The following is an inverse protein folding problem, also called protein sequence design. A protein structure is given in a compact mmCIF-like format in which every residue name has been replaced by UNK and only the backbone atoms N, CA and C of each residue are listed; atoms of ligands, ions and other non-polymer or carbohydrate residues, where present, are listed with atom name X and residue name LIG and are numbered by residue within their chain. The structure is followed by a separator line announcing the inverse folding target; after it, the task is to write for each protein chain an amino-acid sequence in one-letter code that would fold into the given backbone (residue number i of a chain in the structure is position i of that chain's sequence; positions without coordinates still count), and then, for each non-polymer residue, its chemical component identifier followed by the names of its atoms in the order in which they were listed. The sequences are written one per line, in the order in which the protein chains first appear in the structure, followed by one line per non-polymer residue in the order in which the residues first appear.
data_IF_074733500472
#
_entry.id   IF_074733500472
#
_cell.length_a   1.000
_cell.length_b   1.000
_cell.length_c   1.000
_cell.angle_alpha   90.00
_cell.angle_beta   90.00
_cell.angle_gamma   90.00
#
_symmetry.space_group_name_H-M   'P 1'
#
loop_
_entity.id
_entity.type
_entity.pdbx_description
1 polymer ?
#
# COMPACT_ATOMS: atom_id res chain seq x y z
N UNK A 1 -64.91 -15.73 -34.16
CA UNK A 1 -64.18 -14.53 -35.48
C UNK A 1 -62.25 -15.14 -35.06
N UNK A 2 -62.24 -15.74 -35.64
CA UNK A 2 -61.03 -15.24 -36.54
C UNK A 2 -59.80 -14.74 -35.87
N UNK A 3 -58.79 -15.21 -35.51
CA UNK A 3 -57.53 -15.58 -36.11
C UNK A 3 -56.53 -14.68 -36.85
N UNK A 4 -55.38 -14.31 -36.69
CA UNK A 4 -54.48 -14.79 -37.48
C UNK A 4 -52.93 -14.57 -36.29
N UNK A 5 -52.38 -16.16 -36.20
CA UNK A 5 -51.46 -16.84 -37.20
C UNK A 5 -50.11 -16.03 -37.85
N UNK A 6 -49.02 -16.28 -37.66
CA UNK A 6 -48.13 -17.27 -36.77
C UNK A 6 -46.52 -16.65 -37.28
N UNK A 7 -45.56 -17.02 -36.70
CA UNK A 7 -44.62 -18.35 -37.40
C UNK A 7 -43.94 -18.90 -36.09
N UNK A 8 -43.88 -19.57 -35.15
CA UNK A 8 -43.10 -20.76 -35.60
C UNK A 8 -41.32 -20.98 -36.03
N UNK A 9 -41.24 -21.66 -35.13
CA UNK A 9 -39.58 -22.56 -35.26
C UNK A 9 -38.81 -22.04 -34.08
N UNK A 10 -37.76 -22.47 -33.31
CA UNK A 10 -37.84 -23.63 -32.94
C UNK A 10 -36.25 -24.12 -32.68
N UNK A 11 -35.95 -24.32 -31.23
CA UNK A 11 -35.54 -25.32 -30.45
C UNK A 11 -33.73 -25.58 -31.24
N UNK A 12 -32.49 -25.78 -30.16
CA UNK A 12 -32.03 -26.37 -30.09
C UNK A 12 -31.04 -26.35 -28.79
N UNK A 13 -30.89 -26.86 -27.84
CA UNK A 13 -29.94 -27.10 -26.96
C UNK A 13 -28.07 -27.10 -27.35
N UNK A 14 -27.39 -26.28 -27.12
CA UNK A 14 -26.05 -27.12 -26.42
C UNK A 14 -25.15 -25.88 -25.60
N UNK A 15 -24.77 -26.67 -24.75
CA UNK A 15 -23.69 -26.21 -23.57
C UNK A 15 -22.21 -25.61 -24.66
N UNK A 16 -21.87 -24.52 -24.25
CA UNK A 16 -20.37 -24.64 -24.01
C UNK A 16 -19.74 -23.12 -23.20
N UNK A 17 -19.08 -23.50 -22.06
CA UNK A 17 -18.32 -21.70 -21.98
C UNK A 17 -16.97 -21.71 -22.72
N UNK A 18 -16.88 -20.45 -23.33
CA UNK A 18 -15.88 -19.86 -24.05
C UNK A 18 -14.68 -19.30 -23.11
N UNK A 19 -13.93 -20.10 -22.24
CA UNK A 19 -12.61 -19.53 -22.06
C UNK A 19 -11.66 -18.67 -22.98
N UNK A 20 -11.30 -17.66 -22.84
CA UNK A 20 -10.36 -17.37 -23.66
C UNK A 20 -9.36 -16.59 -22.85
N UNK A 21 -8.60 -17.73 -23.19
CA UNK A 21 -6.90 -18.11 -22.33
C UNK A 21 -6.23 -17.85 -24.06
N UNK A 22 -5.59 -16.40 -23.42
CA UNK A 22 -4.54 -16.16 -24.40
C UNK A 22 -3.04 -16.66 -24.13
N UNK A 23 -2.89 -17.83 -24.40
CA UNK A 23 -1.41 -18.23 -24.35
C UNK A 23 -0.81 -17.36 -25.81
N UNK A 24 0.02 -16.98 -25.20
CA UNK A 24 1.93 -16.83 -25.75
C UNK A 24 2.50 -17.46 -25.56
N UNK A 25 2.72 -18.81 -26.24
CA UNK A 25 4.13 -19.97 -26.75
C UNK A 25 4.99 -18.75 -27.77
N UNK A 26 6.04 -18.45 -26.92
CA UNK A 26 7.22 -17.74 -28.29
C UNK A 26 7.93 -18.49 -28.09
N UNK A 27 7.84 -19.61 -29.17
CA UNK A 27 8.68 -20.82 -30.01
C UNK A 27 9.97 -20.16 -30.37
N UNK A 28 10.92 -20.29 -30.14
CA UNK A 28 12.55 -20.38 -30.40
C UNK A 28 12.94 -21.66 -30.73
N UNK A 29 12.61 -21.72 -32.21
CA UNK A 29 13.58 -23.20 -32.34
C UNK A 29 15.28 -22.98 -32.88
N UNK A 30 15.74 -23.77 -31.91
CA UNK A 30 17.24 -23.93 -32.57
C UNK A 30 17.22 -25.60 -32.98
N UNK A 31 17.06 -25.39 -34.52
CA UNK A 31 17.42 -26.91 -34.39
C UNK A 31 19.58 -27.31 -34.41
N UNK A 32 19.58 -28.03 -33.97
CA UNK A 32 21.30 -28.48 -33.72
C UNK A 32 20.34 -29.55 -33.73
N UNK A 33 20.43 -30.76 -34.81
CA UNK A 33 20.65 -32.22 -34.78
C UNK A 33 21.86 -33.01 -33.80
N UNK A 34 21.00 -34.22 -33.42
CA UNK A 34 21.91 -35.46 -33.67
C UNK A 34 21.22 -36.24 -33.38
N UNK A 35 21.30 -37.43 -34.09
CA UNK A 35 20.59 -38.77 -34.15
C UNK A 35 20.78 -39.50 -32.76
N UNK A 36 20.05 -40.26 -32.22
CA UNK A 36 20.10 -41.74 -31.33
C UNK A 36 19.07 -42.28 -30.69
N UNK A 37 18.38 -43.23 -31.46
CA UNK A 37 17.42 -43.75 -30.22
C UNK A 37 17.41 -44.00 -28.65
N UNK A 38 16.38 -43.77 -28.11
CA UNK A 38 15.83 -44.13 -27.33
C UNK A 38 16.53 -43.57 -25.57
N UNK A 39 15.50 -42.43 -25.15
CA UNK A 39 15.86 -42.05 -23.68
C UNK A 39 14.63 -41.24 -23.16
N UNK A 40 13.83 -41.52 -22.27
CA UNK A 40 12.34 -40.92 -21.82
C UNK A 40 13.01 -39.79 -21.52
N UNK A 41 12.49 -38.42 -22.54
CA UNK A 41 12.84 -36.64 -22.26
C UNK A 41 11.66 -36.65 -21.06
N UNK A 42 12.63 -36.72 -19.76
CA UNK A 42 11.58 -35.91 -18.46
C UNK A 42 12.55 -34.75 -19.13
N UNK A 43 10.84 -33.78 -19.30
CA UNK A 43 11.25 -32.47 -19.61
C UNK A 43 11.73 -31.73 -18.47
N UNK A 44 12.80 -31.47 -18.41
CA UNK A 44 13.49 -30.79 -16.82
C UNK A 44 13.30 -29.09 -17.02
N UNK A 45 12.48 -28.56 -17.05
CA UNK A 45 12.18 -27.09 -17.19
C UNK A 45 12.67 -26.58 -16.02
N UNK A 46 14.13 -26.51 -16.15
CA UNK A 46 14.69 -25.39 -14.47
C UNK A 46 14.09 -23.87 -15.08
N UNK A 47 12.91 -23.80 -14.59
CA UNK A 47 12.74 -22.33 -15.01
C UNK A 47 13.57 -21.28 -13.74
N UNK A 48 14.62 -20.20 -14.26
CA UNK A 48 15.72 -20.08 -13.45
C UNK A 48 14.91 -17.98 -13.06
N UNK A 49 14.32 -18.08 -12.64
CA UNK A 49 13.60 -17.16 -11.87
C UNK A 49 12.07 -17.37 -11.64
N UNK A 50 11.97 -18.81 -11.16
CA UNK A 50 10.98 -18.95 -10.16
C UNK A 50 11.53 -19.68 -8.73
N UNK A 51 11.95 -19.48 -7.59
CA UNK A 51 12.29 -19.65 -6.84
C UNK A 51 11.76 -21.13 -6.62
N UNK A 52 12.30 -22.38 -6.18
CA UNK A 52 11.95 -23.34 -5.94
C UNK A 52 10.90 -23.67 -5.10
N UNK A 53 9.92 -23.22 -5.10
CA UNK A 53 8.82 -23.58 -4.27
C UNK A 53 8.63 -24.92 -3.93
N UNK A 54 8.94 -25.45 -2.67
CA UNK A 54 8.42 -26.24 -1.82
C UNK A 54 8.02 -26.23 -0.82
N UNK A 55 6.56 -26.80 -0.82
CA UNK A 55 5.67 -26.98 0.25
C UNK A 55 6.55 -27.94 1.39
N UNK A 56 7.10 -29.04 1.06
CA UNK A 56 7.79 -29.88 2.26
C UNK A 56 8.45 -28.63 3.07
N UNK A 57 9.27 -26.93 2.74
CA UNK A 57 9.66 -26.85 3.50
C UNK A 57 8.99 -25.74 4.42
N UNK A 58 9.80 -25.54 5.21
CA UNK A 58 8.49 -24.77 6.61
C UNK A 58 9.01 -23.16 5.88
N UNK A 59 7.61 -22.81 6.06
CA UNK A 59 7.43 -21.14 5.58
C UNK A 59 7.74 -20.12 6.95
N UNK A 60 8.78 -19.05 6.66
CA UNK A 60 9.10 -18.26 7.62
C UNK A 60 8.24 -18.10 8.45
N UNK A 61 8.14 -17.87 9.66
CA UNK A 61 7.51 -17.68 10.55
C UNK A 61 7.70 -15.89 10.62
N UNK A 62 7.58 -15.01 11.07
CA UNK A 62 7.51 -13.29 11.09
C UNK A 62 7.04 -13.26 12.70
N UNK A 63 7.85 -12.97 13.69
CA UNK A 63 7.36 -12.90 14.95
C UNK A 63 7.64 -11.86 15.38
N UNK A 64 8.14 -10.72 14.93
CA UNK A 64 8.10 -9.09 14.90
C UNK A 64 7.80 -8.38 13.97
N UNK A 65 6.83 -7.27 13.69
CA UNK A 65 6.52 -6.28 12.44
C UNK A 65 7.32 -5.08 12.65
N UNK A 66 7.37 -4.45 11.99
CA UNK A 66 8.07 -3.10 11.75
C UNK A 66 7.26 -1.98 12.65
N UNK A 67 6.09 -2.33 13.00
CA UNK A 67 5.34 -1.13 14.37
C UNK A 67 4.57 0.24 13.66
N UNK A 68 3.94 0.41 14.16
CA UNK A 68 3.04 2.16 13.32
C UNK A 68 3.80 2.46 12.46
N UNK A 69 2.86 3.08 11.50
CA UNK A 69 3.26 4.60 10.86
C UNK A 69 4.38 5.52 11.01
N UNK A 70 5.29 5.88 10.47
CA UNK A 70 6.05 7.19 11.35
C UNK A 70 6.25 8.53 9.74
N UNK A 71 6.41 9.11 10.52
CA UNK A 71 6.73 10.65 9.79
C UNK A 71 8.03 11.35 10.21
N UNK A 72 8.99 11.96 9.43
CA UNK A 72 10.12 12.25 9.08
C UNK A 72 10.25 13.59 8.47
N UNK A 73 10.83 14.83 9.29
CA UNK A 73 11.27 16.06 8.23
C UNK A 73 12.25 15.09 7.04
N UNK A 74 12.24 16.31 5.93
CA UNK A 74 13.35 15.86 5.09
C UNK A 74 14.81 15.96 5.16
N UNK A 75 15.60 15.17 4.94
CA UNK A 75 16.77 14.83 5.56
C UNK A 75 17.08 14.49 6.91
N UNK A 76 15.80 14.32 7.57
CA UNK A 76 15.68 13.88 8.83
C UNK A 76 16.51 12.32 8.88
N UNK A 77 17.31 12.00 10.05
CA UNK A 77 17.81 10.79 10.21
C UNK A 77 16.41 9.53 10.30
N UNK A 78 16.85 8.79 9.60
CA UNK A 78 15.21 8.18 9.62
C UNK A 78 15.76 6.74 10.79
N UNK A 79 14.73 5.85 11.48
CA UNK A 79 14.69 5.27 12.77
C UNK A 79 14.65 3.48 11.48
N UNK A 80 15.83 3.03 11.94
CA UNK A 80 15.58 1.63 11.21
C UNK A 80 14.48 0.70 11.39
N UNK A 81 14.08 0.24 10.05
CA UNK A 81 13.18 -1.18 9.93
C UNK A 81 13.44 -2.02 10.63
N UNK A 82 13.19 -2.77 11.37
CA UNK A 82 13.20 -4.08 11.77
C UNK A 82 12.21 -5.40 11.87
N UNK A 83 12.50 -6.61 10.92
CA UNK A 83 11.88 -7.69 11.10
C UNK A 83 12.47 -8.60 11.79
N UNK A 84 11.73 -9.39 12.37
CA UNK A 84 12.72 -10.90 13.46
C UNK A 84 11.35 -11.63 13.04
N UNK A 85 12.31 -12.86 11.89
CA UNK A 85 11.44 -14.21 11.57
C UNK A 85 12.17 -15.50 12.06
N UNK A 86 11.28 -16.72 11.95
CA UNK A 86 12.15 -17.68 12.76
C UNK A 86 11.50 -18.88 11.40
N UNK A 87 12.32 -20.06 11.90
CA UNK A 87 12.17 -21.38 11.29
C UNK A 87 13.13 -22.60 12.00
N UNK A 88 12.54 -23.80 12.03
CA UNK A 88 12.81 -24.95 12.93
C UNK A 88 14.26 -25.39 12.02
N UNK A 89 14.27 -25.31 10.78
CA UNK A 89 15.73 -25.58 9.95
C UNK A 89 15.16 -24.86 8.27
N UNK A 90 16.66 -24.92 8.30
CA UNK A 90 17.17 -24.00 7.04
C UNK A 90 17.79 -22.83 7.63
N UNK A 91 17.74 -21.63 6.14
CA UNK A 91 18.36 -20.40 6.46
C UNK A 91 17.61 -19.57 5.87
N UNK A 92 17.50 -18.76 6.58
CA UNK A 92 16.81 -17.09 6.03
C UNK A 92 17.75 -16.30 5.70
N UNK A 93 17.06 -15.76 4.63
CA UNK A 93 17.27 -14.79 3.80
C UNK A 93 16.12 -13.45 3.71
N UNK A 94 16.83 -11.94 3.50
CA UNK A 94 15.75 -11.08 3.36
C UNK A 94 16.04 -10.35 1.68
N UNK A 95 14.32 -9.67 1.17
CA UNK A 95 14.99 -9.00 0.46
C UNK A 95 13.35 -7.38 1.01
N UNK A 96 14.34 -6.59 0.78
CA UNK A 96 13.43 -5.52 0.62
C UNK A 96 12.52 -4.52 -0.74
N UNK A 97 11.12 -4.29 -0.25
CA UNK A 97 10.53 -4.03 -1.31
C UNK A 97 10.15 -2.52 -1.31
N UNK A 98 10.00 -1.60 -1.75
CA UNK A 98 9.15 -0.62 -2.07
C UNK A 98 7.82 -0.20 -2.68
N UNK A 99 6.72 0.02 -2.46
CA UNK A 99 5.68 0.16 -3.12
C UNK A 99 4.77 2.34 -2.87
N UNK A 100 4.08 2.39 -3.51
CA UNK A 100 3.45 3.52 -3.66
C UNK A 100 2.30 3.18 -3.31
N UNK A 101 1.93 2.07 -2.95
CA UNK A 101 0.68 1.82 -2.44
C UNK A 101 0.77 0.57 -1.33
N UNK A 102 -0.27 0.53 -0.61
CA UNK A 102 -0.19 0.25 0.93
C UNK A 102 -0.32 -1.45 0.34
N UNK A 103 0.46 -2.38 0.20
CA UNK A 103 0.45 -3.67 -0.56
C UNK A 103 1.83 -3.71 -0.42
N UNK A 104 2.10 -5.29 0.19
CA UNK A 104 2.79 -6.44 0.28
C UNK A 104 3.26 -6.91 -0.94
N UNK A 105 2.46 -7.05 -2.20
CA UNK A 105 2.80 -7.63 -3.47
C UNK A 105 2.68 -6.41 -4.46
N UNK A 106 3.77 -6.58 -5.36
CA UNK A 106 3.30 -5.81 -7.16
C UNK A 106 4.54 -4.85 -6.94
N UNK A 107 5.31 -4.66 -5.34
CA UNK A 107 6.55 -3.46 -4.81
C UNK A 107 8.00 -4.02 -6.31
N UNK A 108 8.40 -2.66 -5.84
CA UNK A 108 9.71 -3.18 -6.66
C UNK A 108 11.25 -2.95 -5.27
N UNK A 109 11.52 -4.04 -6.30
CA UNK A 109 12.72 -4.66 -5.16
C UNK A 109 13.85 -3.44 -4.98
N UNK A 110 14.24 -3.26 -3.48
CA UNK A 110 15.23 -2.02 -2.98
C UNK A 110 16.65 -2.75 -3.52
N UNK A 111 17.38 -2.47 -4.29
CA UNK A 111 18.57 -2.95 -4.82
C UNK A 111 19.69 -2.85 -3.21
N UNK A 112 20.46 -4.51 -3.02
CA UNK A 112 21.17 -4.72 -1.68
C UNK A 112 20.76 -5.00 -0.41
N UNK A 113 19.63 -4.38 0.00
CA UNK A 113 18.24 -4.44 1.17
C UNK A 113 18.13 -5.68 1.23
N UNK A 114 19.28 -6.74 1.95
CA UNK A 114 18.62 -7.87 1.75
C UNK A 114 19.08 -8.48 3.25
N UNK A 115 19.22 -7.24 4.35
CA UNK A 115 19.51 -7.61 5.64
C UNK A 115 18.02 -7.80 6.19
N UNK A 116 18.04 -8.10 7.65
CA UNK A 116 16.36 -8.31 8.52
C UNK A 116 16.33 -6.75 8.63
N UNK A 117 17.32 -5.91 8.99
CA UNK A 117 16.89 -4.16 8.75
C UNK A 117 16.87 -3.83 7.72
N UNK A 118 16.22 -2.37 7.90
CA UNK A 118 16.40 -1.46 6.44
C UNK A 118 15.99 -0.24 7.24
N UNK A 119 16.96 1.09 6.48
CA UNK A 119 16.68 2.55 7.29
C UNK A 119 16.46 3.09 5.77
N UNK A 120 15.26 3.95 6.23
CA UNK A 120 14.55 4.45 4.38
C UNK A 120 15.74 6.05 4.11
N UNK A 121 15.57 5.77 2.98
CA UNK A 121 15.95 7.04 2.79
C UNK A 121 14.87 9.00 2.96
N UNK A 122 15.33 9.79 3.81
CA UNK A 122 14.32 11.09 3.89
C UNK A 122 14.91 12.23 3.02
N UNK A 123 15.67 11.29 1.67
CA UNK A 123 15.90 12.81 0.65
C UNK A 123 15.11 13.46 -0.03
N UNK A 124 13.19 12.61 -0.29
CA UNK A 124 12.46 13.16 -0.96
C UNK A 124 11.11 13.00 0.36
N UNK A 125 10.32 14.07 -0.29
CA UNK A 125 9.42 13.91 0.21
C UNK A 125 7.81 13.42 -0.05
N UNK A 126 7.15 12.77 0.44
CA UNK A 126 6.18 12.09 0.21
C UNK A 126 6.11 10.60 1.16
N UNK A 127 4.81 10.04 0.77
CA UNK A 127 4.82 8.73 0.80
C UNK A 127 5.24 7.12 0.50
N UNK A 128 6.14 6.55 1.43
CA UNK A 128 6.07 5.39 0.34
C UNK A 128 5.57 4.16 1.79
N UNK A 129 5.50 3.07 1.05
CA UNK A 129 5.46 1.94 2.28
C UNK A 129 6.76 0.66 1.29
N UNK A 130 7.08 0.25 2.91
CA UNK A 130 7.84 -1.10 2.53
C UNK A 130 7.68 -2.21 3.14
N UNK A 131 8.21 -3.10 2.82
CA UNK A 131 8.05 -4.43 2.97
C UNK A 131 8.90 -5.46 2.69
N UNK A 132 8.79 -6.64 3.26
CA UNK A 132 10.17 -7.38 3.34
C UNK A 132 9.81 -8.57 2.71
N UNK A 133 10.18 -9.28 1.89
CA UNK A 133 10.00 -10.59 1.74
C UNK A 133 11.11 -11.60 2.30
N UNK A 134 10.65 -12.54 3.40
CA UNK A 134 11.45 -13.36 3.82
C UNK A 134 11.54 -14.55 3.50
N UNK A 135 12.99 -14.88 2.81
CA UNK A 135 12.83 -16.55 2.55
C UNK A 135 13.29 -17.44 2.88
N UNK A 136 13.28 -18.86 3.54
CA UNK A 136 13.60 -20.07 4.18
C UNK A 136 14.13 -20.75 2.88
N UNK A 137 15.31 -21.22 2.89
CA UNK A 137 15.78 -22.07 1.97
C UNK A 137 16.26 -23.58 2.71
N UNK A 138 16.44 -24.60 2.65
CA UNK A 138 16.22 -26.06 2.70
C UNK A 138 16.56 -27.06 1.55
N UNK A 139 18.30 -26.89 1.43
CA UNK A 139 18.71 -27.59 0.17
C UNK A 139 18.70 -26.84 -1.33
N UNK A 140 17.68 -27.51 -1.93
CA UNK A 140 17.33 -26.70 -2.98
C UNK A 140 15.67 -25.99 -2.88
N UNK A 141 14.98 -26.18 -1.69
CA UNK A 141 13.45 -26.07 -1.62
C UNK A 141 13.95 -24.95 -0.51
N UNK A 142 12.71 -24.01 -1.32
CA UNK A 142 12.30 -22.52 -0.73
C UNK A 142 11.03 -22.50 -0.70
N UNK A 143 10.83 -21.49 0.69
CA UNK A 143 9.36 -21.09 0.98
C UNK A 143 9.59 -19.78 1.32
N UNK A 144 8.14 -18.63 1.28
CA UNK A 144 8.63 -17.31 1.09
C UNK A 144 7.40 -16.92 2.78
N UNK A 145 7.56 -15.81 3.27
CA UNK A 145 6.69 -15.11 3.82
C UNK A 145 6.72 -13.47 3.79
N UNK A 146 6.01 -12.60 3.70
CA UNK A 146 6.09 -11.61 2.92
C UNK A 146 5.61 -10.57 4.26
N UNK A 147 6.20 -10.07 5.26
CA UNK A 147 5.64 -9.12 6.58
C UNK A 147 4.37 -8.12 6.08
N UNK A 148 3.76 -7.62 7.03
CA UNK A 148 2.86 -6.29 6.95
C UNK A 148 3.71 -5.37 5.85
N UNK A 149 2.94 -4.11 6.05
CA UNK A 149 3.52 -2.90 5.38
C UNK A 149 3.75 -1.43 6.55
N UNK A 150 4.86 -1.04 6.34
CA UNK A 150 5.70 0.13 6.96
C UNK A 150 5.22 1.31 6.06
N UNK A 151 4.01 2.05 6.54
CA UNK A 151 3.75 3.29 5.87
C UNK A 151 4.96 4.67 6.46
N UNK A 152 5.21 4.95 5.63
CA UNK A 152 7.40 5.87 6.12
C UNK A 152 6.52 7.50 5.30
N UNK A 153 6.04 8.35 5.95
CA UNK A 153 6.04 9.79 5.42
C UNK A 153 7.14 10.33 5.35
N UNK A 154 7.76 11.48 4.36
CA UNK A 154 8.39 12.47 4.84
C UNK A 154 8.24 13.83 4.22
N UNK A 155 8.12 14.61 5.61
CA UNK A 155 7.26 16.03 5.06
C UNK A 155 8.50 17.14 4.97
N UNK A 156 8.22 17.82 4.42
CA UNK A 156 9.30 19.07 3.67
C UNK A 156 9.40 20.32 5.13
N UNK A 157 10.09 20.05 5.72
CA UNK A 157 10.74 21.15 6.57
C UNK A 157 10.14 22.72 6.08
N UNK A 158 8.92 23.11 6.45
CA UNK A 158 8.61 24.72 5.77
C UNK A 158 9.93 25.63 6.71
N UNK A 159 10.51 26.20 5.63
CA UNK A 159 11.16 27.31 5.89
C UNK A 159 10.94 28.34 6.57
N UNK A 160 11.07 28.63 8.31
CA UNK A 160 10.92 30.03 8.62
C UNK A 160 11.48 31.43 7.77
N UNK A 161 10.37 31.91 7.76
CA UNK A 161 10.53 33.20 6.37
C UNK A 161 12.09 33.60 7.11
N UNK A 162 12.89 33.58 6.09
CA UNK A 162 13.96 34.20 6.46
C UNK A 162 14.08 35.94 6.46
N UNK A 163 13.97 36.86 7.38
CA UNK A 163 13.76 37.96 7.48
C UNK A 163 15.06 38.57 7.03
N UNK A 164 14.33 39.48 5.87
CA UNK A 164 15.25 39.89 4.76
C UNK A 164 14.98 41.83 5.74
N UNK A 165 16.06 41.74 6.50
CA UNK A 165 16.53 43.54 7.27
C UNK A 165 16.06 44.25 5.84
N UNK A 166 15.26 44.88 5.63
CA UNK A 166 15.75 46.32 5.03
C UNK A 166 15.41 47.30 5.78
N UNK A 167 16.33 48.46 5.89
CA UNK A 167 16.18 49.66 6.32
C UNK A 167 15.77 50.73 5.31
N UNK A 168 14.62 51.80 5.49
CA UNK A 168 14.07 52.84 5.84
C UNK A 168 13.39 53.62 5.18
N UNK A 169 12.67 54.11 5.96
CA UNK A 169 12.11 55.80 6.33
C UNK A 169 10.33 55.29 5.69
N UNK A 170 9.20 55.77 6.82
CA UNK A 170 8.24 56.33 7.57
C UNK A 170 7.74 57.25 7.04
N UNK A 171 6.72 57.00 5.94
CA UNK A 171 5.67 58.27 6.87
C UNK A 171 4.25 58.06 6.77
N UNK A 172 3.28 58.06 8.21
CA UNK A 172 2.27 57.69 8.81
C UNK A 172 1.16 57.77 7.94
N UNK A 173 0.25 57.02 8.19
CA UNK A 173 -1.34 57.32 8.79
C UNK A 173 -1.91 55.53 9.38
N UNK A 174 -2.42 55.70 10.89
CA UNK A 174 -2.55 54.54 11.07
C UNK A 174 -4.30 54.43 10.82
N UNK A 175 -4.76 53.12 10.57
CA UNK A 175 -5.39 52.06 10.58
C UNK A 175 -5.47 50.83 10.90
N UNK A 176 -5.69 49.92 12.16
CA UNK A 176 -5.89 48.48 12.25
C UNK A 176 -6.57 47.96 11.61
N UNK A 177 -6.26 47.05 10.67
CA UNK A 177 -7.32 45.36 11.49
C UNK A 177 -6.67 44.99 10.97
N UNK A 178 -6.51 43.48 11.70
CA UNK A 178 -5.63 42.27 11.50
C UNK A 178 -5.90 41.32 10.43
N UNK A 179 -4.51 40.71 10.87
CA UNK A 179 -3.73 39.90 9.42
C UNK A 179 -4.74 38.47 9.98
N UNK A 180 -5.07 38.28 8.42
CA UNK A 180 -5.22 36.62 8.39
C UNK A 180 -4.56 35.99 7.32
N UNK A 181 -3.43 35.99 7.32
CA UNK A 181 -2.68 34.99 6.31
C UNK A 181 -3.10 33.59 6.19
N UNK A 182 -3.78 33.39 5.94
CA UNK A 182 -4.38 31.95 5.40
C UNK A 182 -3.31 30.67 5.15
N UNK A 183 -2.33 30.27 5.51
CA UNK A 183 -1.69 29.31 5.29
C UNK A 183 -2.41 28.30 4.37
N UNK A 184 -1.55 27.90 3.18
CA UNK A 184 -2.28 26.93 1.95
C UNK A 184 -2.97 25.89 3.13
N UNK A 185 -3.60 25.48 3.74
CA UNK A 185 -4.58 24.73 4.19
C UNK A 185 -5.01 23.97 3.10
N UNK A 186 -4.97 22.38 3.18
CA UNK A 186 -5.50 21.63 1.81
C UNK A 186 -7.22 21.90 2.02
N UNK A 187 -7.40 21.37 0.51
CA UNK A 187 -9.14 21.69 0.48
C UNK A 187 -9.81 20.30 0.07
N UNK A 188 -10.84 20.43 1.00
CA UNK A 188 -12.04 19.29 1.08
C UNK A 188 -12.37 19.16 -0.49
N UNK A 189 -12.64 18.21 -0.96
CA UNK A 189 -12.83 17.97 -2.58
C UNK A 189 -13.94 17.09 -2.37
N UNK A 190 -14.86 17.04 -3.25
CA UNK A 190 -15.95 16.01 -3.74
C UNK A 190 -16.36 15.59 -4.80
N UNK A 191 -16.36 14.52 -5.36
CA UNK A 191 -16.85 13.75 -6.08
C UNK A 191 -17.71 12.52 -6.17
N UNK A 192 -19.08 12.59 -6.67
CA UNK A 192 -20.31 11.70 -6.66
C UNK A 192 -20.58 10.96 -5.17
N UNK A 193 -20.04 12.83 -4.66
CA UNK A 193 -20.61 12.73 -3.47
C UNK A 193 -19.97 11.93 -2.18
N UNK A 194 -18.62 11.79 -2.46
CA UNK A 194 -17.56 10.97 -1.96
C UNK A 194 -16.79 12.41 -1.33
N UNK A 195 -16.28 12.59 -0.19
CA UNK A 195 -15.33 13.29 -0.50
C UNK A 195 -13.80 12.64 -0.12
N UNK A 196 -12.96 13.77 -0.59
CA UNK A 196 -11.26 13.54 -0.57
C UNK A 196 -10.76 14.82 0.07
N UNK A 197 -9.51 14.98 0.18
CA UNK A 197 -8.74 16.03 0.71
C UNK A 197 -7.76 16.20 -0.01
N UNK A 198 -7.66 17.61 -0.65
CA UNK A 198 -6.66 17.97 -1.31
C UNK A 198 -5.53 18.70 -0.89
N UNK A 199 -4.30 18.06 -0.55
CA UNK A 199 -3.30 18.67 0.46
C UNK A 199 -2.87 19.97 -0.96
N UNK A 200 -2.15 20.72 0.01
CA UNK A 200 -1.71 22.56 -1.06
C UNK A 200 -0.68 22.11 -2.00
N UNK A 201 -0.04 21.11 -1.87
CA UNK A 201 0.82 20.76 -3.35
C UNK A 201 0.13 20.07 -4.11
N UNK A 202 -1.34 19.91 -4.38
CA UNK A 202 -1.97 19.18 -5.19
C UNK A 202 -1.87 17.60 -5.10
N UNK A 203 -1.43 16.58 -3.61
CA UNK A 203 -1.84 15.70 -3.63
C UNK A 203 -2.63 15.10 -2.91
N UNK A 204 -3.28 13.91 -2.92
CA UNK A 204 -4.33 13.98 -1.69
C UNK A 204 -3.98 12.45 -1.18
N UNK A 205 -4.35 12.01 0.82
CA UNK A 205 -4.41 10.68 1.02
C UNK A 205 -5.32 10.06 0.43
N UNK A 206 -4.03 8.30 0.60
CA UNK A 206 -5.19 7.32 0.17
C UNK A 206 -4.80 6.35 1.23
N UNK A 207 -5.71 5.33 1.48
CA UNK A 207 -5.33 3.93 2.73
C UNK A 207 -4.26 4.36 3.52
N UNK A 208 -4.80 5.64 4.27
CA UNK A 208 -4.44 6.02 5.47
C UNK A 208 -4.47 6.85 6.58
N UNK A 209 -4.85 7.04 7.59
CA UNK A 209 -5.10 7.92 8.16
C UNK A 209 -4.36 9.64 8.03
N UNK A 210 -4.89 10.54 8.07
CA UNK A 210 -4.70 11.67 8.05
C UNK A 210 -5.06 12.60 9.53
N UNK A 211 -4.49 13.58 10.26
CA UNK A 211 -5.29 14.40 11.14
C UNK A 211 -5.27 15.82 10.08
N UNK A 212 -6.58 16.28 9.96
CA UNK A 212 -7.10 17.22 8.97
C UNK A 212 -7.41 18.38 10.15
N UNK A 213 -7.36 19.70 10.55
CA UNK A 213 -7.54 20.65 11.84
C UNK A 213 -8.38 19.91 13.11
N UNK A 214 -7.63 18.95 13.69
CA UNK A 214 -7.45 18.23 15.02
C UNK A 214 -8.09 17.17 14.82
N UNK A 215 -8.54 16.30 13.76
CA UNK A 215 -9.41 15.64 13.58
C UNK A 215 -8.68 14.28 12.30
N UNK A 216 -8.90 12.94 13.09
CA UNK A 216 -8.42 11.90 12.20
C UNK A 216 -9.28 11.47 10.49
N UNK A 217 -9.17 11.25 10.53
CA UNK A 217 -9.77 10.96 8.97
C UNK A 217 -9.03 9.64 8.62
N UNK A 218 -9.66 8.75 7.99
CA UNK A 218 -9.05 7.59 6.83
C UNK A 218 -9.27 7.62 5.57
N UNK A 219 -8.38 7.52 4.27
CA UNK A 219 -8.91 8.14 3.56
C UNK A 219 -8.77 6.07 2.79
N UNK A 220 -10.14 5.85 1.92
CA UNK A 220 -9.74 4.58 0.90
C UNK A 220 -8.92 4.19 0.30
N UNK A 221 -8.53 3.05 -1.01
CA UNK A 221 -7.27 2.85 -1.61
C UNK A 221 -7.85 3.97 -2.92
N UNK A 222 -8.89 4.74 -3.40
CA UNK A 222 -9.10 5.85 -4.04
C UNK A 222 -8.96 7.01 -3.51
N UNK A 223 -8.79 7.43 -2.63
CA UNK A 223 -8.40 8.56 -1.52
C UNK A 223 -9.91 9.01 -0.91
N UNK A 224 -10.89 8.63 -1.16
CA UNK A 224 -12.12 8.71 -0.16
C UNK A 224 -11.92 8.61 1.42
N UNK A 225 -12.85 9.45 1.77
CA UNK A 225 -12.84 9.15 3.39
C UNK A 225 -13.88 7.89 3.48
N UNK A 226 -13.64 7.42 4.82
CA UNK A 226 -14.29 6.13 5.12
C UNK A 226 -15.13 6.72 6.02
N UNK A 227 -16.41 6.18 6.16
CA UNK A 227 -17.03 6.48 7.35
C UNK A 227 -17.66 5.17 7.73
N UNK A 228 -18.67 5.56 9.32
CA UNK A 228 -18.86 3.83 9.63
C UNK A 228 -17.75 2.99 10.56
N UNK A 229 -18.04 2.14 11.11
CA UNK A 229 -17.07 0.84 11.29
C UNK A 229 -16.18 0.71 10.44
N UNK A 230 -14.84 0.96 11.12
CA UNK A 230 -13.75 0.51 10.26
C UNK A 230 -12.81 -0.36 10.87
N UNK A 231 -12.34 -1.63 10.58
CA UNK A 231 -11.44 -2.33 11.47
C UNK A 231 -10.03 -2.12 10.23
N UNK A 232 -9.01 -2.27 11.60
CA UNK A 232 -7.36 -2.35 11.37
C UNK A 232 -6.75 -3.24 12.03
N UNK A 233 -6.12 -4.76 11.22
CA UNK A 233 -5.83 -5.35 12.25
C UNK A 233 -7.30 -6.02 13.23
N UNK A 234 -7.15 -6.13 14.30
CA UNK A 234 -7.29 -6.63 15.63
C UNK A 234 -8.39 -5.24 16.18
N UNK A 235 -8.03 -4.04 15.96
CA UNK A 235 -8.64 -2.79 16.42
C UNK A 235 -10.03 -2.47 15.51
N UNK A 236 -11.06 -1.99 16.50
CA UNK A 236 -12.13 -1.14 15.49
C UNK A 236 -12.43 0.13 15.60
N UNK A 237 -12.55 1.08 14.57
CA UNK A 237 -12.54 2.43 15.24
C UNK A 237 -13.86 2.64 14.33
N UNK A 238 -14.68 3.76 14.36
CA UNK A 238 -15.27 4.54 14.15
C UNK A 238 -15.28 6.06 13.14
N UNK A 239 -15.49 6.42 11.91
CA UNK A 239 -15.65 7.52 11.48
C UNK A 239 -16.77 8.04 11.49
N UNK A 240 -17.31 9.38 11.53
CA UNK A 240 -18.83 9.86 11.62
C UNK A 240 -18.91 10.06 10.47
N UNK A 241 -20.21 10.79 9.95
CA UNK A 241 -21.04 10.98 8.88
C UNK A 241 -19.84 12.36 8.24
N UNK A 242 -19.41 12.99 8.70
CA UNK A 242 -17.93 13.81 8.46
C UNK A 242 -16.83 13.07 8.02
N UNK A 243 -16.86 12.15 8.33
CA UNK A 243 -15.20 11.30 8.16
C UNK A 243 -14.47 11.51 9.42
N UNK A 244 -14.54 12.30 10.66
CA UNK A 244 -14.24 12.46 11.57
C UNK A 244 -14.13 10.94 12.70
N UNK A 245 -12.67 10.71 13.00
CA UNK A 245 -12.69 9.50 13.94
C UNK A 245 -13.37 9.62 15.29
N UNK A 246 -14.21 8.95 15.48
CA UNK A 246 -15.00 9.26 17.24
C UNK A 246 -13.80 8.40 18.19
N UNK A 247 -13.48 9.54 19.00
CA UNK A 247 -12.88 8.63 20.55
C UNK A 247 -13.85 9.42 21.66
N UNK A 248 -13.49 9.24 22.96
CA UNK A 248 -13.45 9.03 24.08
C UNK A 248 -15.37 9.09 24.23
N UNK A 249 -15.82 8.34 23.46
CA UNK A 249 -17.33 8.40 23.00
C UNK A 249 -17.91 6.99 23.24
N UNK A 250 -19.00 6.84 23.63
CA UNK A 250 -20.33 5.77 23.01
C UNK A 250 -20.35 5.45 21.81
N UNK A 251 -20.43 4.55 20.99
CA UNK A 251 -21.27 4.42 19.62
C UNK A 251 -22.06 3.21 19.58
N UNK A 252 -23.09 3.00 18.84
CA UNK A 252 -24.18 2.01 18.90
C UNK A 252 -24.06 0.62 19.90
N UNK A 253 -23.48 1.29 21.37
CA UNK A 253 -23.17 0.44 22.51
C UNK A 253 -22.04 0.27 22.99
N UNK A 254 -21.15 0.59 21.73
CA UNK A 254 -19.70 0.19 22.23
C UNK A 254 -19.06 1.65 22.44
N UNK A 255 -17.76 1.15 23.38
CA UNK A 255 -16.84 2.47 23.79
C UNK A 255 -15.27 3.16 23.59
N UNK A 256 -15.57 3.69 22.68
CA UNK A 256 -14.53 4.22 21.70
C UNK A 256 -13.44 4.96 23.05
N UNK A 257 -12.12 4.27 22.99
CA UNK A 257 -11.39 5.39 23.47
C UNK A 257 -10.15 6.35 23.58
N UNK A 258 -9.48 6.88 24.15
CA UNK A 258 -9.01 8.39 23.68
C UNK A 258 -8.41 8.20 22.23
N UNK A 259 -7.57 7.14 21.76
CA UNK A 259 -7.51 6.74 20.76
C UNK A 259 -8.43 6.16 19.46
N UNK A 260 -9.76 6.32 19.79
CA UNK A 260 -10.61 6.12 19.15
C UNK A 260 -11.15 4.21 18.78
N UNK A 261 -10.08 3.57 19.59
CA UNK A 261 -9.83 2.17 19.74
C UNK A 261 -11.25 1.78 20.61
N UNK A 262 -12.22 0.81 20.04
CA UNK A 262 -13.31 0.19 20.56
C UNK A 262 -12.86 -0.96 21.66
N UNK A 263 -13.39 -0.43 22.93
CA UNK A 263 -12.82 -1.77 24.17
C UNK A 263 -13.78 -2.67 24.20
#
# INVERSE_FOLDING_TARGET
MRLKRGLLAGIALCCMPLMTACSAKDTIGILVGNNSEDTKKEEVTVDLNAANIDDSVEKPQITSEMGDPVTYDLHATADVLTVEATVSEGTLSYQWYRNNVDSNGGGTAIDGATEATYTPPTTESGTIYYYVVVTNTVGDGVQLTASGTKCVTITEQEAAPEETENTQEETAEETTEETTEEVASGSWQQTDGNWWYQNADGTYPTSCWQEIDGQWYVFDENGYIRTGWYQEGDKWYYFQENGAMAHDTDVDGYHLGSDGVMQ
#
